data_IF_079684664276
#
_entry.id   IF_079684664276
#
_cell.length_a   1.000
_cell.length_b   1.000
_cell.length_c   1.000
_cell.angle_alpha   90.00
_cell.angle_beta   90.00
_cell.angle_gamma   90.00
#
_symmetry.space_group_name_H-M   'P 1'
#
loop_
_entity.id
_entity.type
_entity.pdbx_description
1 polymer ?
#
# COMPACT_ATOMS: atom_id res chain seq x y z
N UNK A 1 9.19 12.81 17.80
CA UNK A 1 8.69 12.50 16.44
C UNK A 1 9.21 11.59 15.56
N UNK A 2 8.21 10.80 14.72
CA UNK A 2 8.65 9.72 14.20
C UNK A 2 8.64 10.26 13.02
N UNK A 3 9.49 9.95 12.35
CA UNK A 3 10.40 10.19 10.64
C UNK A 3 9.35 9.20 9.98
N UNK A 4 8.01 9.24 8.73
CA UNK A 4 8.01 8.21 8.53
C UNK A 4 9.04 8.69 6.84
N UNK A 5 10.16 8.01 7.03
CA UNK A 5 10.79 6.66 5.84
C UNK A 5 9.87 6.00 5.11
N UNK A 6 10.18 5.30 4.38
CA UNK A 6 9.19 4.14 3.66
C UNK A 6 9.84 2.80 4.76
N UNK A 7 10.56 2.97 5.61
CA UNK A 7 10.68 2.18 6.84
C UNK A 7 9.78 1.87 7.95
N UNK A 8 9.09 3.10 7.86
CA UNK A 8 7.92 2.93 8.81
C UNK A 8 6.90 2.63 8.07
N UNK A 9 6.55 3.10 7.39
CA UNK A 9 5.08 2.65 6.33
C UNK A 9 5.40 1.10 5.84
N UNK A 10 6.89 0.66 5.81
CA UNK A 10 6.93 -0.74 5.09
C UNK A 10 7.16 -1.44 6.88
N UNK A 11 7.31 -1.16 7.57
CA UNK A 11 7.07 -1.51 9.01
C UNK A 11 5.60 -1.91 9.52
N UNK A 12 4.80 -1.00 9.46
CA UNK A 12 3.63 -0.99 9.15
C UNK A 12 2.46 -1.68 8.94
N UNK A 13 3.04 -2.09 7.53
CA UNK A 13 2.29 -2.54 6.61
C UNK A 13 2.79 -4.68 7.23
N UNK A 14 3.59 -4.34 7.02
CA UNK A 14 4.64 -5.86 7.77
C UNK A 14 4.10 -6.25 8.88
N UNK A 15 3.31 -5.50 9.80
CA UNK A 15 3.24 -5.80 10.89
C UNK A 15 1.42 -5.81 10.79
N UNK A 16 0.81 -5.41 9.71
CA UNK A 16 -0.39 -5.46 10.09
C UNK A 16 -0.95 -6.90 8.99
N UNK A 17 0.21 -7.38 8.00
CA UNK A 17 0.05 -8.48 7.17
C UNK A 17 0.40 -9.80 7.95
N UNK A 18 1.71 -9.97 8.72
CA UNK A 18 1.70 -11.19 9.85
C UNK A 18 0.64 -10.89 10.88
N UNK A 19 -0.02 -10.40 10.79
CA UNK A 19 -1.26 -10.51 11.83
C UNK A 19 -2.18 -11.43 11.55
N UNK A 20 -1.94 -12.24 10.24
CA UNK A 20 -3.21 -12.76 9.46
C UNK A 20 -4.14 -12.04 8.69
N UNK A 21 -4.21 -10.92 9.09
CA UNK A 21 -4.90 -10.24 8.37
C UNK A 21 -4.68 -10.15 6.39
N UNK A 22 -5.92 -9.76 5.78
CA UNK A 22 -6.22 -9.12 4.21
C UNK A 22 -5.79 -7.92 4.50
N UNK A 23 -5.06 -6.88 3.79
CA UNK A 23 -5.08 -5.70 4.49
C UNK A 23 -5.53 -5.13 3.20
N UNK A 24 -5.72 -3.73 2.58
CA UNK A 24 -5.96 -2.81 1.97
C UNK A 24 -5.04 -1.72 2.07
N UNK A 25 -4.75 -0.48 0.87
CA UNK A 25 -3.99 0.44 0.90
C UNK A 25 -4.94 1.38 2.04
N UNK A 26 -6.38 1.62 1.84
CA UNK A 26 -6.62 1.97 2.51
C UNK A 26 -6.87 1.88 3.84
N UNK A 27 -7.03 0.66 4.40
CA UNK A 27 -6.47 0.15 5.73
C UNK A 27 -5.31 0.95 6.15
N UNK A 28 -4.48 0.59 5.74
CA UNK A 28 -2.95 0.87 5.56
C UNK A 28 -2.71 2.39 6.07
N UNK A 29 -3.26 3.02 5.40
CA UNK A 29 -3.67 4.77 5.17
C UNK A 29 -4.15 4.93 6.06
N UNK A 30 -5.73 4.67 6.46
CA UNK A 30 -6.15 5.21 7.79
C UNK A 30 -5.28 4.56 9.27
N UNK A 31 -4.60 3.40 9.34
CA UNK A 31 -3.98 3.22 10.72
C UNK A 31 -2.78 4.43 10.27
N UNK A 32 -2.23 4.58 9.13
CA UNK A 32 -1.03 5.62 9.30
C UNK A 32 -1.41 6.73 9.80
N UNK A 33 -2.70 7.37 9.49
CA UNK A 33 -3.40 8.47 9.71
C UNK A 33 -3.44 8.35 11.06
N UNK A 34 -3.88 7.33 11.92
CA UNK A 34 -4.49 7.51 13.24
C UNK A 34 -2.67 7.11 14.24
N UNK A 35 -1.86 7.05 13.44
CA UNK A 35 -0.87 6.73 14.35
C UNK A 35 -0.06 8.44 13.93
N UNK A 36 -0.55 9.12 13.14
CA UNK A 36 0.13 10.41 12.78
C UNK A 36 1.52 9.97 12.12
N UNK A 37 1.52 9.38 11.76
CA UNK A 37 3.23 9.13 10.46
C UNK A 37 3.33 10.32 9.68
N UNK A 38 4.66 10.99 9.98
CA UNK A 38 5.22 12.25 9.16
C UNK A 38 5.99 11.83 8.28
N UNK A 39 5.25 12.16 6.89
CA UNK A 39 6.45 11.67 5.62
C UNK A 39 7.98 12.67 5.94
N UNK A 40 9.13 12.05 6.07
CA UNK A 40 10.06 12.30 6.51
C UNK A 40 10.41 13.71 5.17
N UNK A 41 9.98 13.12 3.69
CA UNK A 41 10.21 14.16 2.92
C UNK A 41 9.85 15.66 2.68
N UNK A 42 8.91 15.74 3.50
CA UNK A 42 8.76 17.00 3.36
C UNK A 42 8.44 17.77 5.01
N UNK A 43 9.18 17.13 5.70
CA UNK A 43 9.06 17.71 7.46
C UNK A 43 7.48 18.41 7.87
N UNK A 44 6.74 17.38 7.25
CA UNK A 44 4.74 18.33 7.67
C UNK A 44 4.35 16.69 7.28
N UNK A 45 3.00 16.57 8.17
CA UNK A 45 2.27 15.50 8.22
C UNK A 45 1.91 15.12 7.03
N UNK A 46 1.80 14.26 6.65
CA UNK A 46 1.58 13.28 5.68
C UNK A 46 0.17 13.27 5.11
N UNK A 47 -0.29 14.24 4.06
CA UNK A 47 -1.56 14.21 3.66
C UNK A 47 -2.19 12.54 3.30
N UNK A 48 -3.53 12.38 3.03
CA UNK A 48 -4.18 10.73 2.69
C UNK A 48 -3.45 10.52 1.71
N UNK A 49 -3.38 11.47 0.36
CA UNK A 49 -2.47 11.12 -0.79
C UNK A 49 -0.96 10.93 -0.44
N UNK A 50 -0.68 11.41 -0.32
CA UNK A 50 0.68 11.19 0.00
C UNK A 50 1.03 10.12 0.71
N UNK A 51 0.16 8.95 2.03
CA UNK A 51 0.35 7.65 2.21
C UNK A 51 0.07 7.24 1.90
N UNK A 52 -1.10 7.37 0.61
CA UNK A 52 -1.92 5.94 -0.19
C UNK A 52 -0.81 5.76 -1.09
N UNK A 53 -0.14 6.72 -1.64
CA UNK A 53 0.76 6.72 -3.07
C UNK A 53 2.44 6.15 -2.40
N UNK A 54 2.82 6.56 -0.92
CA UNK A 54 3.43 5.47 -0.44
C UNK A 54 3.34 4.13 -0.05
N UNK A 55 1.93 3.61 0.03
CA UNK A 55 1.86 2.33 0.54
C UNK A 55 1.49 1.58 -1.17
N UNK A 56 0.80 2.87 -1.85
CA UNK A 56 0.99 2.03 -3.58
C UNK A 56 2.45 1.67 -3.61
N UNK A 57 3.62 2.19 -3.79
CA UNK A 57 4.90 2.31 -4.22
C UNK A 57 5.24 0.94 -3.54
N UNK A 58 5.45 0.79 -1.96
CA UNK A 58 5.75 -0.10 -1.22
C UNK A 58 4.64 -1.79 -1.51
N UNK A 59 3.44 -1.29 -2.01
CA UNK A 59 3.02 -3.02 -2.20
C UNK A 59 3.19 -2.79 -3.89
N UNK A 60 3.71 -2.34 -4.33
CA UNK A 60 4.30 -2.39 -6.08
C UNK A 60 5.94 -3.42 -5.58
N UNK A 61 6.62 -2.88 -5.01
CA UNK A 61 7.89 -3.44 -4.47
C UNK A 61 7.68 -5.00 -4.28
N UNK A 62 6.63 -4.68 -2.68
CA UNK A 62 6.45 -6.39 -2.81
C UNK A 62 5.84 -7.54 -3.34
N UNK A 63 5.45 -6.62 -4.73
CA UNK A 63 4.26 -7.65 -5.40
C UNK A 63 5.70 -8.05 -6.49
N UNK A 64 6.30 -7.22 -6.66
CA UNK A 64 7.06 -7.89 -7.61
C UNK A 64 8.35 -8.74 -7.05
N UNK A 65 8.95 -8.69 -6.07
CA UNK A 65 9.37 -9.42 -5.13
C UNK A 65 8.90 -10.71 -4.91
N UNK A 66 7.73 -11.17 -4.64
CA UNK A 66 6.92 -12.58 -4.71
C UNK A 66 6.71 -12.04 -3.16
N UNK A 67 6.21 -11.42 -2.37
CA UNK A 67 6.36 -11.18 -0.75
C UNK A 67 4.47 -11.01 -0.63
N UNK A 68 3.98 -10.92 -1.50
CA UNK A 68 2.77 -10.48 -1.03
C UNK A 68 1.94 -10.56 -2.59
N UNK A 69 0.31 -11.05 -2.34
CA UNK A 69 -0.44 -11.12 -3.90
C UNK A 69 -1.80 -10.54 -3.57
N UNK A 70 -2.49 -9.70 -4.73
CA UNK A 70 -3.69 -9.29 -4.47
C UNK A 70 -4.49 -10.58 -4.15
N UNK A 71 -5.97 -10.13 -3.26
CA UNK A 71 -6.75 -11.42 -3.01
C UNK A 71 -8.08 -10.84 -3.30
N UNK A 72 -8.48 -10.50 -4.63
CA UNK A 72 -9.60 -9.92 -5.05
C UNK A 72 -10.72 -10.09 -4.37
N UNK A 73 -12.15 -9.34 -4.27
CA UNK A 73 -13.11 -9.85 -3.79
C UNK A 73 -14.48 -10.27 -4.94
N UNK A 74 -14.02 -9.32 -6.08
CA UNK A 74 -14.74 -9.84 -7.13
C UNK A 74 -14.08 -10.15 -8.44
N UNK A 75 -14.93 -9.88 -9.95
CA UNK A 75 -14.39 -9.77 -10.63
C UNK A 75 -13.87 -8.18 -11.46
N UNK A 76 -14.94 -7.55 -10.73
CA UNK A 76 -14.15 -6.21 -10.84
C UNK A 76 -13.25 -5.75 -10.53
N UNK A 77 -12.65 -6.21 -9.09
CA UNK A 77 -11.25 -6.09 -8.54
C UNK A 77 -10.14 -6.96 -9.12
N UNK A 78 -10.63 -7.91 -9.46
CA UNK A 78 -9.74 -8.79 -10.49
C UNK A 78 -9.21 -8.06 -11.48
N UNK A 79 -10.33 -7.10 -12.06
CA UNK A 79 -10.10 -6.10 -13.83
C UNK A 79 -9.37 -5.21 -13.17
N UNK A 80 -9.22 -4.22 -12.27
CA UNK A 80 -8.74 -3.28 -11.77
C UNK A 80 -7.19 -3.86 -11.69
N UNK A 81 -7.19 -4.86 -10.94
CA UNK A 81 -5.50 -5.96 -10.76
C UNK A 81 -4.72 -5.66 -11.69
N UNK A 82 -5.37 -6.38 -13.06
CA UNK A 82 -4.77 -6.42 -14.41
C UNK A 82 -4.41 -4.73 -15.38
N UNK A 83 -5.36 -3.91 -14.83
CA UNK A 83 -4.82 -2.34 -14.92
C UNK A 83 -3.61 -1.89 -14.21
N UNK A 84 -3.59 -2.42 -12.97
CA UNK A 84 -2.54 -1.92 -12.38
C UNK A 84 -0.97 -2.90 -12.87
N UNK A 85 -1.46 -4.20 -13.17
CA UNK A 85 -0.26 -5.03 -14.10
C UNK A 85 0.31 -4.67 -14.98
N UNK A 86 -0.55 -3.79 -15.80
CA UNK A 86 -0.44 -3.26 -17.24
C UNK A 86 0.22 -1.77 -17.34
N UNK A 87 0.25 -1.21 -15.86
CA UNK A 87 0.88 0.10 -15.44
C UNK A 87 -0.47 0.81 -15.87
N UNK A 88 -1.74 0.70 -16.61
CA UNK A 88 -2.85 1.26 -17.09
C UNK A 88 -3.08 2.50 -15.98
N UNK A 89 -3.35 1.96 -14.78
CA UNK A 89 -3.77 2.57 -13.60
C UNK A 89 -3.19 3.91 -13.31
N UNK A 90 -2.08 3.60 -13.18
CA UNK A 90 -0.67 4.43 -12.71
C UNK A 90 -0.98 5.43 -13.58
N UNK A 91 -0.71 5.51 -14.96
CA UNK A 91 -1.38 6.34 -16.52
C UNK A 91 -2.55 7.24 -16.17
N UNK A 92 -3.70 6.84 -15.69
CA UNK A 92 -5.16 7.00 -15.40
C UNK A 92 -4.80 8.52 -14.16
N UNK A 93 -3.57 8.03 -13.03
CA UNK A 93 -3.80 8.28 -11.37
C UNK A 93 -4.56 7.54 -11.07
N UNK A 94 -4.48 7.14 -9.74
CA UNK A 94 -5.11 6.57 -8.61
C UNK A 94 -6.29 7.65 -8.19
N UNK A 95 -6.74 8.72 -8.80
CA UNK A 95 -7.74 9.09 -8.67
C UNK A 95 -8.97 8.91 -9.37
N UNK A 96 -10.38 8.92 -8.53
CA UNK A 96 -11.27 8.74 -8.75
C UNK A 96 -11.85 7.29 -8.70
N UNK A 97 -12.73 7.05 -9.17
CA UNK A 97 -13.74 5.64 -8.86
C UNK A 97 -12.68 4.27 -8.89
N UNK A 98 -12.04 4.03 -10.02
CA UNK A 98 -11.25 3.05 -10.09
C UNK A 98 -9.76 3.50 -9.21
N UNK A 99 -9.41 4.09 -9.05
CA UNK A 99 -8.07 4.44 -8.10
C UNK A 99 -8.58 4.42 -6.50
N UNK A 100 -10.19 4.50 -6.18
CA UNK A 100 -10.56 4.25 -4.75
C UNK A 100 -11.10 3.30 -4.72
N UNK A 101 -11.72 2.56 -5.64
CA UNK A 101 -11.47 0.61 -5.47
C UNK A 101 -10.50 0.10 -5.52
N UNK A 102 -9.19 0.21 -6.14
CA UNK A 102 -8.27 -0.12 -6.19
C UNK A 102 -7.62 -0.26 -4.29
N UNK A 103 -7.55 0.96 -4.27
CA UNK A 103 -7.01 1.04 -3.04
C UNK A 103 -7.58 0.42 -1.75
N UNK A 104 -8.71 -0.16 -1.50
CA UNK A 104 -9.51 -1.47 -1.18
C UNK A 104 -9.20 -2.92 -1.44
N UNK A 105 -8.45 -3.07 -2.52
CA UNK A 105 -8.23 -4.37 -2.90
C UNK A 105 -7.03 -4.71 -1.48
N UNK A 106 -7.48 -6.39 -0.99
CA UNK A 106 -6.99 -7.11 -0.11
C UNK A 106 -5.85 -7.18 -0.46
N UNK A 107 -4.53 -7.19 0.26
CA UNK A 107 -3.45 -8.17 -0.18
C UNK A 107 -3.05 -8.79 1.08
N UNK A 108 -2.33 -10.30 0.91
CA UNK A 108 -1.76 -10.87 1.72
C UNK A 108 -0.38 -11.24 1.49
N UNK A 109 0.06 -11.14 2.51
CA UNK A 109 1.75 -11.97 2.54
C UNK A 109 1.73 -13.28 2.41
N UNK A 110 2.52 -13.66 0.90
CA UNK A 110 3.46 -15.06 1.12
C UNK A 110 4.17 -15.70 1.74
N UNK A 111 4.96 -15.07 2.72
CA UNK A 111 6.42 -15.29 3.80
C UNK A 111 6.12 -15.09 5.18
N UNK A 112 6.44 -15.48 6.23
CA UNK A 112 6.32 -14.99 7.24
C UNK A 112 7.08 -14.07 7.64
N UNK A 113 8.35 -13.78 6.81
CA UNK A 113 9.07 -12.93 6.65
C UNK A 113 9.14 -11.81 5.78
N UNK A 114 8.37 -10.38 5.84
CA UNK A 114 8.22 -9.55 4.76
C UNK A 114 9.30 -8.87 4.48
N UNK A 115 10.49 -8.34 3.90
CA UNK A 115 11.43 -7.21 3.84
C UNK A 115 10.97 -5.86 4.17
N UNK A 116 11.84 -5.48 4.91
CA UNK A 116 11.71 -4.07 5.70
C UNK A 116 12.26 -3.34 3.91
N UNK A 117 11.12 -2.68 3.85
CA UNK A 117 11.68 -0.92 2.42
C UNK A 117 12.20 -0.36 3.37
N UNK A 118 13.47 0.42 2.73
CA UNK A 118 14.18 1.35 3.54
C UNK A 118 14.52 2.68 2.15
N UNK A 119 14.14 2.25 1.04
CA UNK A 119 14.18 2.95 -0.20
C UNK A 119 13.48 2.35 -1.64
N UNK A 120 12.91 3.12 -2.37
CA UNK A 120 12.70 2.58 -3.41
C UNK A 120 12.88 2.70 -4.56
#
# INVERSE_FOLDING_TARGET
MGIANYTNLSELMNKMLQQGNRVSIADMADEAERRELILASEGVRADRGDLENGFIDLVDALYRAGAIRPDPADEAESHLLRLYESGALAQKGYGGPEGDRFLEVKWVALTDDLPVIVNL
#
